data_IF_009381227709
#
_entry.id   IF_009381227709
#
_cell.length_a   1.000
_cell.length_b   1.000
_cell.length_c   1.000
_cell.angle_alpha   90.00
_cell.angle_beta   90.00
_cell.angle_gamma   90.00
#
_symmetry.space_group_name_H-M   'P 1'
#
loop_
_entity.id
_entity.type
_entity.pdbx_description
1 polymer ?
#
# COMPACT_ATOMS: atom_id res chain seq x y z
N UNK A 1 -6.08 10.01 -18.96
CA UNK A 1 -6.27 9.32 -17.71
C UNK A 1 -4.61 8.42 -17.70
N UNK A 2 -4.63 8.54 -16.36
CA UNK A 2 -3.69 8.32 -15.37
C UNK A 2 -3.48 7.25 -14.65
N UNK A 3 -2.09 5.99 -15.04
CA UNK A 3 -2.47 5.11 -14.09
C UNK A 3 -1.28 4.67 -13.45
N UNK A 4 -1.66 4.37 -11.87
CA UNK A 4 -0.27 4.61 -10.74
C UNK A 4 -0.08 2.71 -10.66
N UNK A 5 1.21 2.56 -10.47
CA UNK A 5 1.54 1.72 -9.93
C UNK A 5 2.32 1.21 -8.52
N UNK A 6 2.10 0.91 -7.63
CA UNK A 6 2.42 0.60 -6.20
C UNK A 6 3.21 -0.76 -6.06
N UNK A 7 4.56 -0.70 -5.54
CA UNK A 7 5.04 -2.14 -5.63
C UNK A 7 5.38 -2.36 -4.12
N UNK A 8 3.87 -3.10 -3.22
CA UNK A 8 3.50 -3.42 -2.09
C UNK A 8 4.53 -4.65 -1.78
N UNK A 9 5.43 -6.13 -2.98
CA UNK A 9 5.74 -7.14 -2.53
C UNK A 9 6.54 -7.57 -1.71
N UNK A 10 7.22 -6.32 -1.21
CA UNK A 10 8.73 -6.80 -0.22
C UNK A 10 8.32 -7.02 1.32
N UNK A 11 9.49 -8.37 1.42
CA UNK A 11 9.45 -8.94 2.68
C UNK A 11 9.90 -8.16 3.79
N UNK A 12 10.22 -7.16 3.93
CA UNK A 12 10.60 -6.10 4.49
C UNK A 12 11.42 -6.67 6.12
N UNK A 13 12.69 -7.71 5.64
CA UNK A 13 13.62 -8.20 6.00
C UNK A 13 14.39 -7.12 7.15
N UNK A 14 14.40 -5.94 6.95
CA UNK A 14 15.37 -5.02 7.57
C UNK A 14 14.39 -3.85 8.62
N UNK A 15 13.13 -4.22 9.00
CA UNK A 15 12.26 -3.67 9.63
C UNK A 15 11.75 -4.81 10.29
N UNK A 16 10.97 -4.55 11.54
CA UNK A 16 10.96 -5.45 12.56
C UNK A 16 9.49 -5.42 12.15
N UNK A 17 9.30 -6.65 11.45
CA UNK A 17 7.67 -6.29 11.05
C UNK A 17 6.99 -5.60 9.76
N UNK A 18 6.15 -6.03 9.21
CA UNK A 18 5.32 -5.64 7.84
C UNK A 18 5.23 -4.25 7.83
N UNK A 19 6.93 -3.67 7.09
CA UNK A 19 6.93 -2.04 6.88
C UNK A 19 5.40 -1.19 6.63
N UNK A 20 4.42 -2.47 5.44
CA UNK A 20 3.57 -1.90 5.03
C UNK A 20 2.15 -1.35 6.02
N UNK A 21 2.62 -2.34 6.97
CA UNK A 21 1.01 -1.81 8.11
C UNK A 21 2.00 -0.89 9.66
N UNK A 22 3.00 -0.39 9.18
CA UNK A 22 3.75 -0.17 10.31
C UNK A 22 2.71 1.65 10.39
N UNK A 23 2.00 2.23 11.43
CA UNK A 23 1.55 3.26 11.34
C UNK A 23 2.49 4.74 11.28
N UNK A 24 2.08 5.45 10.53
CA UNK A 24 2.64 6.83 10.80
C UNK A 24 1.53 7.67 11.43
N UNK A 25 1.30 8.58 12.02
CA UNK A 25 0.42 9.18 12.62
C UNK A 25 -1.31 8.61 12.44
N UNK A 26 -1.15 7.59 13.12
CA UNK A 26 -2.33 6.20 13.00
C UNK A 26 -2.72 5.99 11.58
N UNK A 27 -2.11 6.27 10.38
CA UNK A 27 -2.68 5.64 9.56
C UNK A 27 -1.59 4.26 8.91
N UNK A 28 -1.76 3.57 8.39
CA UNK A 28 -0.86 2.26 8.06
C UNK A 28 0.38 3.35 6.89
N UNK A 29 1.57 3.04 6.66
CA UNK A 29 2.69 3.21 5.85
C UNK A 29 2.04 3.14 4.26
N UNK A 30 1.60 2.30 3.63
CA UNK A 30 1.14 2.02 2.40
C UNK A 30 -0.15 3.09 2.08
N UNK A 31 -1.23 3.53 3.16
CA UNK A 31 -2.07 4.42 2.68
C UNK A 31 -2.02 5.92 2.88
N UNK A 32 -0.83 6.65 2.77
CA UNK A 32 0.27 7.56 2.94
C UNK A 32 0.06 7.72 1.71
N UNK A 33 0.98 6.69 0.93
CA UNK A 33 1.42 6.30 -0.39
C UNK A 33 -0.39 6.61 -1.52
N UNK A 34 -1.55 5.83 -1.19
CA UNK A 34 -2.84 5.42 -1.79
C UNK A 34 -3.15 6.53 -1.74
N UNK A 35 -3.36 7.41 -1.13
CA UNK A 35 -4.49 8.78 -1.17
C UNK A 35 -4.28 9.78 -1.92
N UNK A 36 -2.98 10.31 -1.86
CA UNK A 36 -2.63 11.26 -2.52
C UNK A 36 -2.55 10.52 -4.35
N UNK A 37 -2.14 9.37 -4.46
CA UNK A 37 -2.07 9.39 -5.71
C UNK A 37 -3.34 9.29 -6.20
N UNK A 38 -4.85 8.69 -5.39
CA UNK A 38 -6.37 8.46 -5.88
C UNK A 38 -6.70 10.11 -6.47
N UNK A 39 -5.67 11.16 -6.42
CA UNK A 39 -6.69 12.43 -6.46
C UNK A 39 -6.07 12.88 -8.10
N UNK A 40 -4.82 12.05 -8.94
CA UNK A 40 -4.36 11.71 -9.65
C UNK A 40 -4.83 11.32 -11.12
N UNK A 41 -4.68 9.34 -10.06
CA UNK A 41 -4.13 8.16 -10.98
C UNK A 41 -5.90 7.73 -10.99
N UNK A 42 -6.63 7.19 -12.22
CA UNK A 42 -8.00 6.58 -11.95
C UNK A 42 -8.01 5.24 -11.91
N UNK A 43 -6.96 4.47 -11.60
CA UNK A 43 -6.61 3.06 -11.65
C UNK A 43 -5.24 3.34 -10.89
N UNK A 44 -5.17 2.49 -9.78
CA UNK A 44 -3.68 2.14 -9.26
C UNK A 44 -3.47 0.48 -8.61
N UNK A 45 -2.51 0.08 -9.49
CA UNK A 45 -1.92 -1.34 -9.50
C UNK A 45 -1.50 -1.37 -8.22
N UNK A 46 -1.73 -2.20 -7.10
CA UNK A 46 -0.98 -2.63 -5.99
C UNK A 46 -0.29 -4.12 -6.44
N UNK A 47 0.94 -4.07 -6.57
CA UNK A 47 1.48 -5.17 -6.36
C UNK A 47 1.70 -5.87 -5.42
N UNK A 48 1.25 -6.77 -5.26
CA UNK A 48 1.45 -7.76 -3.83
C UNK A 48 2.36 -8.72 -3.96
N UNK A 49 2.86 -9.13 -2.64
CA UNK A 49 3.56 -10.44 -2.90
C UNK A 49 3.91 -11.00 -0.89
N UNK A 50 5.10 -10.49 -0.67
CA UNK A 50 5.17 -11.26 0.91
C UNK A 50 4.39 -10.78 1.80
N UNK A 51 3.24 -11.98 2.71
CA UNK A 51 1.90 -11.29 3.27
C UNK A 51 0.81 -10.75 2.72
N UNK A 52 0.35 -11.01 1.23
CA UNK A 52 -0.07 -10.41 0.35
C UNK A 52 -1.78 -9.98 0.99
N UNK A 53 -1.88 -10.82 1.80
CA UNK A 53 -3.56 -10.65 3.07
C UNK A 53 -3.23 -9.42 3.55
N UNK A 54 -2.02 -9.15 4.68
CA UNK A 54 -2.06 -8.03 4.91
C UNK A 54 -2.64 -6.33 3.88
N UNK A 55 -1.80 -6.39 3.37
CA UNK A 55 -1.83 -5.90 1.94
C UNK A 55 -3.22 -5.71 1.46
N UNK A 56 -3.86 -6.87 0.78
CA UNK A 56 -5.33 -6.22 0.59
C UNK A 56 -6.24 -6.08 1.74
N UNK A 57 -6.25 -6.41 2.90
CA UNK A 57 -7.06 -6.07 4.29
C UNK A 57 -6.80 -4.41 4.31
N UNK A 58 -5.25 -3.48 4.36
CA UNK A 58 -5.04 -2.53 3.92
C UNK A 58 -5.78 -1.70 3.28
N UNK A 59 -5.87 -2.50 1.45
CA UNK A 59 -6.49 -1.54 0.28
C UNK A 59 -7.82 -1.73 0.11
N UNK A 60 -8.78 -2.53 0.87
CA UNK A 60 -10.07 -3.26 1.08
C UNK A 60 -11.30 -2.36 0.52
N UNK A 61 -10.82 -1.03 0.85
CA UNK A 61 -11.58 0.01 1.44
C UNK A 61 -11.69 0.94 0.11
N UNK A 62 -10.51 0.76 -0.43
CA UNK A 62 -10.01 1.76 -1.49
C UNK A 62 -10.65 1.23 -2.65
N UNK A 63 -11.23 2.15 -3.87
CA UNK A 63 -11.70 1.95 -5.14
C UNK A 63 -10.77 1.01 -6.03
#
# INVERSE_FOLDING_TARGET
MLEGIVLAAGYSSRADGMKLTFRINGKPLLQHTLQPMLQFCNKIWVVTGYKKELIEALISKYP
#
